data_IF_845306262340
#
_entry.id   IF_845306262340
#
_cell.length_a   1.000
_cell.length_b   1.000
_cell.length_c   1.000
_cell.angle_alpha   90.00
_cell.angle_beta   90.00
_cell.angle_gamma   90.00
#
_symmetry.space_group_name_H-M   'P 1'
#
loop_
_entity.id
_entity.type
_entity.pdbx_description
1 polymer ?
#
# COMPACT_ATOMS: atom_id res chain seq x y z
N UNK A 1 -31.11 15.89 -1.88
CA UNK A 1 -31.09 14.63 -2.64
C UNK A 1 -30.11 13.92 -3.13
N UNK A 2 -29.08 13.20 -1.79
CA UNK A 2 -27.58 12.76 -1.56
C UNK A 2 -27.93 11.64 -2.98
N UNK A 3 -26.90 11.39 -3.95
CA UNK A 3 -26.80 11.00 -4.65
C UNK A 3 -26.31 9.63 -4.28
N UNK A 4 -26.83 8.30 -3.89
CA UNK A 4 -27.35 6.94 -3.44
C UNK A 4 -25.24 6.65 -4.20
N UNK A 5 -24.50 6.83 -3.67
CA UNK A 5 -22.97 6.54 -3.99
C UNK A 5 -23.14 4.78 -4.08
N UNK A 6 -21.48 4.10 -4.65
CA UNK A 6 -21.89 2.89 -4.69
C UNK A 6 -21.40 2.46 -3.48
N UNK A 7 -20.75 3.20 -2.50
CA UNK A 7 -20.30 2.65 -0.94
C UNK A 7 -21.56 2.82 -0.11
N UNK A 8 -22.64 4.02 -0.33
CA UNK A 8 -23.81 4.01 0.32
C UNK A 8 -24.47 2.34 0.02
N UNK A 9 -24.80 2.57 -1.36
CA UNK A 9 -25.44 1.24 -1.75
C UNK A 9 -24.72 -0.15 -1.10
N UNK A 10 -23.71 -0.59 -1.20
CA UNK A 10 -22.85 -2.00 -0.98
C UNK A 10 -22.09 -1.95 0.12
N UNK A 11 -21.75 -0.77 0.85
CA UNK A 11 -20.74 -0.80 1.90
C UNK A 11 -19.56 -0.58 1.78
N UNK A 12 -18.90 -0.80 0.53
CA UNK A 12 -17.79 -0.66 0.01
C UNK A 12 -17.77 0.17 -1.56
N UNK A 13 -16.43 0.26 -2.14
CA UNK A 13 -16.05 0.58 -2.96
C UNK A 13 -14.61 -0.54 -3.61
N UNK A 14 -14.66 -0.34 -5.14
CA UNK A 14 -13.62 -1.03 -5.50
C UNK A 14 -12.25 -0.57 -5.77
N UNK A 15 -12.31 0.73 -5.38
CA UNK A 15 -11.23 1.54 -4.97
C UNK A 15 -10.82 0.95 -3.97
N UNK A 16 -11.05 0.34 -3.11
CA UNK A 16 -10.45 -0.42 -1.58
C UNK A 16 -9.08 -1.01 -2.39
N UNK A 17 -9.22 -1.82 -3.41
CA UNK A 17 -7.83 -2.45 -3.49
C UNK A 17 -6.90 -1.48 -4.66
N UNK A 18 -7.08 -0.20 -4.55
CA UNK A 18 -6.56 0.25 -5.49
C UNK A 18 -4.47 0.10 -5.64
N UNK A 19 -4.40 -0.40 -4.28
CA UNK A 19 -2.79 -0.44 -4.16
C UNK A 19 -2.66 -1.76 -3.51
N UNK A 20 -3.44 -2.61 -3.86
CA UNK A 20 -3.39 -3.98 -3.50
C UNK A 20 -1.98 -4.49 -4.53
N UNK A 21 -0.80 -3.89 -4.01
CA UNK A 21 0.00 -3.85 -4.87
C UNK A 21 0.58 -5.66 -5.28
N UNK A 22 0.38 -6.86 -3.89
CA UNK A 22 0.18 -7.78 -4.61
C UNK A 22 -0.19 -8.78 -5.38
N UNK A 23 -1.42 -8.16 -6.28
CA UNK A 23 -2.16 -8.91 -7.02
C UNK A 23 -1.55 -8.43 -8.31
N UNK A 24 -0.22 -9.21 -8.80
CA UNK A 24 0.05 -8.51 -10.09
C UNK A 24 -0.52 -9.87 -11.05
N UNK A 25 -0.56 -9.53 -12.40
CA UNK A 25 -0.81 -10.50 -13.77
C UNK A 25 0.20 -9.40 -14.73
N UNK A 26 1.18 -10.68 -14.99
CA UNK A 26 1.90 -10.09 -16.12
C UNK A 26 2.90 -9.11 -15.74
N UNK A 27 2.89 -8.74 -14.50
CA UNK A 27 3.99 -7.25 -14.23
C UNK A 27 3.07 -6.33 -14.17
N UNK A 28 1.61 -6.33 -14.28
CA UNK A 28 0.60 -5.27 -14.31
C UNK A 28 -0.48 -5.54 -12.81
N UNK A 29 -0.87 -4.58 -11.98
CA UNK A 29 -1.98 -4.30 -11.48
C UNK A 29 -3.04 -3.87 -11.84
N UNK A 30 -4.07 -4.57 -11.95
CA UNK A 30 -5.31 -4.22 -12.60
C UNK A 30 -6.33 -3.75 -11.21
N UNK A 31 -6.68 -2.54 -11.67
CA UNK A 31 -7.53 -2.25 -10.39
C UNK A 31 -8.90 -1.42 -11.21
N UNK A 32 -9.71 -0.85 -10.13
CA UNK A 32 -11.12 0.46 -11.06
C UNK A 32 -10.60 1.63 -10.25
N UNK A 33 -10.92 2.51 -10.80
CA UNK A 33 -11.74 3.98 -10.49
C UNK A 33 -12.80 4.30 -10.74
N UNK A 34 -13.19 5.12 -9.98
CA UNK A 34 -14.93 5.72 -10.63
C UNK A 34 -14.80 6.32 -11.23
N UNK A 35 -13.85 7.55 -11.46
CA UNK A 35 -13.59 8.76 -12.15
C UNK A 35 -13.66 8.10 -13.76
N UNK A 36 -13.06 6.91 -13.78
CA UNK A 36 -12.87 6.35 -15.35
C UNK A 36 -13.87 5.69 -16.32
N UNK A 37 -14.95 4.94 -15.12
CA UNK A 37 -15.76 4.79 -15.65
C UNK A 37 -16.72 5.05 -16.52
N UNK A 38 -16.82 6.76 -16.37
CA UNK A 38 -17.40 7.76 -17.47
C UNK A 38 -16.97 7.93 -18.71
N UNK A 39 -15.41 7.81 -18.56
CA UNK A 39 -14.31 8.19 -19.49
C UNK A 39 -14.08 7.05 -20.23
N UNK A 40 -13.95 6.00 -20.14
CA UNK A 40 -13.44 4.81 -20.98
C UNK A 40 -13.73 4.71 -22.12
N UNK A 41 -14.99 5.21 -22.72
CA UNK A 41 -15.12 4.60 -24.08
C UNK A 41 -14.47 5.53 -24.85
N UNK A 42 -13.74 6.58 -24.43
CA UNK A 42 -13.57 7.50 -25.02
C UNK A 42 -11.52 7.39 -24.87
N UNK A 43 -11.43 6.72 -24.20
CA UNK A 43 -9.87 7.14 -23.41
C UNK A 43 -9.23 5.32 -23.08
N UNK A 44 -9.90 4.37 -23.70
CA UNK A 44 -9.81 3.01 -23.66
C UNK A 44 -8.43 2.60 -25.00
N UNK A 45 -7.78 2.19 -23.76
CA UNK A 45 -6.32 1.66 -24.88
C UNK A 45 -5.62 2.96 -24.67
N UNK A 46 -5.55 3.75 -24.01
CA UNK A 46 -4.40 4.99 -23.68
C UNK A 46 -4.00 4.93 -22.47
N UNK A 47 -2.79 5.52 -22.16
CA UNK A 47 -2.34 5.99 -21.14
C UNK A 47 -2.65 7.28 -20.42
N UNK A 48 -2.39 7.37 -19.31
CA UNK A 48 -3.32 9.09 -18.39
C UNK A 48 -2.24 9.13 -17.87
N UNK A 49 -2.12 10.02 -16.52
CA UNK A 49 -1.65 10.54 -15.62
C UNK A 49 -2.47 10.21 -14.45
N UNK A 50 -2.57 10.07 -13.45
CA UNK A 50 -3.78 9.78 -12.45
C UNK A 50 -3.21 10.88 -11.39
N UNK A 51 -3.71 11.49 -10.83
CA UNK A 51 -3.34 12.09 -9.53
C UNK A 51 -4.66 11.73 -8.26
N UNK A 52 -3.99 11.35 -7.15
CA UNK A 52 -4.97 10.81 -5.98
C UNK A 52 -4.78 12.21 -5.07
N UNK A 53 -6.25 12.33 -4.45
CA UNK A 53 -5.92 13.61 -3.71
C UNK A 53 -6.85 12.87 -2.25
N UNK A 54 -6.39 13.13 -1.08
CA UNK A 54 -6.89 13.34 -0.06
C UNK A 54 -7.43 14.29 0.78
N UNK A 55 -8.76 14.28 0.78
CA UNK A 55 -9.56 15.32 1.94
C UNK A 55 -9.37 15.45 3.40
N UNK A 56 -8.79 16.29 3.78
CA UNK A 56 -8.86 16.31 5.27
C UNK A 56 -9.82 16.53 6.32
N UNK A 57 -10.07 15.99 7.27
CA UNK A 57 -11.43 16.82 8.28
C UNK A 57 -11.42 18.25 8.25
N UNK A 58 -10.61 18.96 7.76
CA UNK A 58 -11.09 20.89 7.54
C UNK A 58 -11.16 21.25 6.02
N UNK A 59 -11.59 20.00 5.26
CA UNK A 59 -11.93 20.33 3.54
C UNK A 59 -10.88 20.20 2.91
N UNK A 60 -9.53 20.91 3.90
CA UNK A 60 -8.27 20.66 2.66
C UNK A 60 -7.45 19.26 1.98
N UNK A 61 -7.83 19.86 0.73
CA UNK A 61 -6.93 18.92 -0.32
C UNK A 61 -5.59 18.83 0.14
N UNK A 62 -5.14 17.55 -0.38
CA UNK A 62 -3.47 17.06 -0.18
C UNK A 62 -3.59 16.09 -1.76
N UNK A 63 -2.58 16.14 -2.37
CA UNK A 63 -2.08 15.26 -3.01
C UNK A 63 -0.87 14.45 -2.40
N UNK A 64 -1.98 13.06 -2.45
CA UNK A 64 -1.60 12.06 -1.54
C UNK A 64 0.00 10.98 -2.87
N UNK A 65 -0.58 11.01 -4.29
CA UNK A 65 0.71 10.27 -4.43
C UNK A 65 0.02 10.66 -6.40
N UNK A 66 0.77 9.74 -6.97
CA UNK A 66 -0.36 9.85 -8.72
C UNK A 66 0.75 8.17 -9.04
N UNK A 67 -0.17 8.23 -10.27
CA UNK A 67 0.33 6.35 -10.93
C UNK A 67 0.36 7.58 -12.87
N UNK A 68 1.61 6.85 -12.94
CA UNK A 68 1.93 7.16 -14.22
C UNK A 68 3.21 6.17 -15.18
N UNK A 69 2.38 6.07 -16.12
CA UNK A 69 1.98 5.48 -16.60
C UNK A 69 0.50 4.77 -16.13
N UNK A 70 -0.88 5.28 -16.54
CA UNK A 70 -1.99 4.45 -16.13
C UNK A 70 -2.84 3.91 -17.15
N UNK A 71 -2.98 2.61 -17.66
CA UNK A 71 -3.54 2.05 -19.03
C UNK A 71 -4.69 2.04 -18.37
N UNK A 72 -5.83 2.50 -19.56
CA UNK A 72 -7.17 2.48 -19.56
C UNK A 72 -7.34 1.25 -20.16
N UNK A 73 -7.93 0.22 -19.61
CA UNK A 73 -8.55 -1.04 -20.11
C UNK A 73 -9.42 -1.18 -21.38
N UNK A 74 -9.35 -2.22 -22.15
CA UNK A 74 -10.00 -2.41 -22.97
C UNK A 74 -10.84 -3.45 -22.55
N UNK A 75 -12.15 -3.88 -22.96
CA UNK A 75 -13.18 -4.70 -22.65
C UNK A 75 -12.25 -6.09 -22.65
N UNK A 76 -11.73 -6.66 -23.42
CA UNK A 76 -11.01 -7.76 -23.34
C UNK A 76 -9.97 -7.69 -22.25
N UNK A 77 -9.26 -6.94 -22.18
CA UNK A 77 -8.05 -6.63 -21.41
C UNK A 77 -8.88 -6.81 -19.63
N UNK A 78 -10.08 -6.58 -19.48
CA UNK A 78 -10.68 -6.15 -17.98
C UNK A 78 -11.32 -7.86 -18.25
N UNK A 79 -11.89 -8.52 -19.19
CA UNK A 79 -12.08 -9.59 -19.17
C UNK A 79 -11.06 -10.94 -18.91
N UNK A 80 -10.10 -10.84 -19.70
CA UNK A 80 -8.69 -11.54 -19.38
C UNK A 80 -8.44 -11.37 -17.41
N UNK A 81 -8.04 -9.97 -17.18
CA UNK A 81 -8.20 -9.68 -15.53
C UNK A 81 -9.03 -10.28 -14.83
N UNK A 82 -10.21 -10.72 -14.65
CA UNK A 82 -11.05 -11.04 -14.32
C UNK A 82 -11.03 -12.64 -14.08
N UNK A 83 -10.84 -13.35 -15.57
CA UNK A 83 -10.87 -14.87 -15.51
C UNK A 83 -9.53 -14.96 -14.63
N UNK A 84 -8.30 -14.11 -14.66
CA UNK A 84 -7.62 -13.95 -14.04
C UNK A 84 -7.35 -14.35 -12.37
N UNK A 85 -8.05 -13.33 -11.84
CA UNK A 85 -8.03 -13.31 -10.41
C UNK A 85 -8.97 -13.88 -10.29
N UNK A 86 -10.37 -14.65 -10.95
CA UNK A 86 -10.74 -16.10 -10.97
C UNK A 86 -9.97 -17.20 -10.58
N UNK A 87 -9.15 -17.78 -11.33
CA UNK A 87 -8.22 -19.11 -11.08
C UNK A 87 -7.10 -18.68 -10.11
N UNK A 88 -6.85 -17.41 -9.73
CA UNK A 88 -6.10 -16.94 -8.59
C UNK A 88 -6.99 -17.17 -6.96
N UNK A 89 -8.14 -17.28 -7.35
CA UNK A 89 -9.19 -17.26 -5.47
C UNK A 89 -9.40 -15.74 -5.11
N UNK A 90 -8.34 -15.19 -5.85
CA UNK A 90 -8.63 -13.25 -5.66
C UNK A 90 -10.13 -12.75 -5.46
N UNK A 91 -11.09 -13.23 -6.37
CA UNK A 91 -12.20 -12.65 -6.56
C UNK A 91 -12.85 -13.02 -4.99
N UNK A 92 -12.56 -14.52 -4.74
CA UNK A 92 -12.98 -15.12 -3.61
C UNK A 92 -12.85 -14.47 -2.37
N UNK A 93 -11.25 -13.82 -2.39
CA UNK A 93 -10.89 -13.25 -1.13
C UNK A 93 -11.67 -11.62 -1.70
N UNK A 94 -11.90 -11.02 -2.28
CA UNK A 94 -12.86 -10.14 -2.63
C UNK A 94 -13.66 -9.87 -1.74
N UNK A 95 -14.26 -11.15 -1.91
CA UNK A 95 -15.96 -11.24 -1.43
C UNK A 95 -15.88 -11.67 0.37
N UNK A 96 -14.97 -12.34 0.81
CA UNK A 96 -14.27 -12.52 1.67
C UNK A 96 -14.46 -11.16 2.81
N UNK A 97 -13.50 -10.49 2.18
CA UNK A 97 -13.24 -9.05 2.11
C UNK A 97 -14.32 -7.95 2.77
N UNK A 98 -15.07 -8.09 1.67
CA UNK A 98 -16.66 -7.52 1.80
C UNK A 98 -17.64 -7.59 2.77
N UNK A 99 -17.64 -8.98 3.06
CA UNK A 99 -18.75 -9.74 4.32
C UNK A 99 -17.99 -9.19 5.30
N UNK A 100 -16.76 -9.31 5.84
CA UNK A 100 -16.37 -8.79 6.82
C UNK A 100 -16.33 -7.59 7.38
N UNK A 101 -16.49 -6.82 6.18
CA UNK A 101 -16.63 -5.05 6.60
C UNK A 101 -18.66 -5.07 6.52
N UNK A 102 -19.35 -5.93 6.75
CA UNK A 102 -20.80 -6.29 6.57
C UNK A 102 -20.91 -5.62 5.67
N UNK A 103 -20.52 -5.47 3.95
CA UNK A 103 -20.70 -5.17 2.93
C UNK A 103 -21.52 -6.46 2.11
N UNK A 104 -22.03 -5.72 0.93
CA UNK A 104 -23.07 -6.56 0.03
C UNK A 104 -22.12 -6.78 -1.31
N UNK A 105 -22.16 -8.16 -1.09
CA UNK A 105 -21.27 -9.18 -2.42
C UNK A 105 -22.31 -8.72 -3.54
N UNK A 106 -22.87 -8.70 -3.83
CA UNK A 106 -23.53 -8.59 -4.95
C UNK A 106 -22.98 -6.87 -5.61
N UNK A 107 -22.45 -6.39 -4.74
CA UNK A 107 -21.68 -5.22 -5.77
C UNK A 107 -20.39 -6.26 -6.49
N UNK A 108 -19.54 -7.22 -5.93
CA UNK A 108 -18.93 -7.58 -6.85
C UNK A 108 -19.28 -8.09 -8.22
N UNK A 109 -20.46 -8.11 -8.38
CA UNK A 109 -21.04 -8.62 -10.12
C UNK A 109 -20.47 -7.86 -10.94
N UNK A 110 -21.55 -7.45 -12.15
CA UNK A 110 -21.71 -6.61 -13.45
C UNK A 110 -20.70 -7.46 -14.42
N UNK A 111 -19.96 -6.48 -15.49
CA UNK A 111 -19.51 -6.40 -16.38
C UNK A 111 -17.93 -6.23 -15.75
N UNK A 112 -16.79 -7.03 -16.43
CA UNK A 112 -15.60 -7.30 -15.97
C UNK A 112 -15.07 -5.85 -15.81
N UNK A 113 -15.66 -4.52 -16.84
CA UNK A 113 -15.24 -3.14 -16.53
C UNK A 113 -15.74 -2.86 -15.56
N UNK A 114 -16.73 -3.22 -14.38
CA UNK A 114 -17.39 -3.01 -13.19
C UNK A 114 -16.07 -2.71 -12.28
N UNK A 115 -15.50 -3.98 -12.22
CA UNK A 115 -14.32 -4.49 -11.54
C UNK A 115 -12.68 -4.21 -11.89
N UNK A 116 -12.43 -3.75 -13.09
CA UNK A 116 -11.17 -3.43 -13.51
C UNK A 116 -11.39 -2.67 -14.97
N UNK A 117 -11.02 -1.68 -14.68
CA UNK A 117 -11.34 -0.42 -15.79
C UNK A 117 -9.73 0.22 -15.85
N UNK A 118 -9.01 -0.12 -15.47
CA UNK A 118 -7.30 0.42 -15.36
C UNK A 118 -6.09 -0.24 -15.14
N UNK A 119 -4.99 -0.49 -15.30
CA UNK A 119 -3.99 -0.92 -15.18
C UNK A 119 -2.52 -0.20 -14.93
N UNK A 120 -1.87 -0.79 -14.32
CA UNK A 120 -0.34 0.33 -14.18
C UNK A 120 0.67 -0.82 -13.39
N UNK A 121 1.76 -0.71 -13.74
CA UNK A 121 2.70 -1.47 -13.00
C UNK A 121 3.26 -1.11 -11.25
N UNK A 122 3.39 -1.66 -10.96
CA UNK A 122 3.57 -0.92 -9.41
C UNK A 122 4.59 -0.29 -8.92
N UNK A 123 5.74 -0.28 -9.83
CA UNK A 123 6.47 0.80 -10.12
C UNK A 123 6.19 2.40 -10.23
N UNK A 124 4.55 2.28 -10.98
CA UNK A 124 4.25 3.14 -11.31
C UNK A 124 3.21 3.91 -10.86
N UNK A 125 3.07 3.63 -9.86
CA UNK A 125 3.05 4.54 -8.22
C UNK A 125 3.65 4.56 -7.91
N UNK A 126 3.64 6.42 -7.57
CA UNK A 126 4.04 6.86 -6.41
C UNK A 126 3.16 7.45 -5.51
N UNK A 127 3.25 6.89 -4.05
CA UNK A 127 3.04 7.46 -2.84
C UNK A 127 3.88 8.89 -2.65
N UNK A 128 3.49 9.76 -2.10
CA UNK A 128 3.91 11.10 -1.67
C UNK A 128 3.90 11.17 0.31
N UNK A 129 5.12 11.02 0.46
CA UNK A 129 5.48 10.83 1.84
C UNK A 129 6.55 12.34 2.41
N UNK A 130 6.16 13.37 2.84
CA UNK A 130 4.29 13.88 3.42
C UNK A 130 3.93 14.41 2.22
N UNK A 131 2.73 14.29 1.74
CA UNK A 131 1.85 14.53 1.30
C UNK A 131 2.02 16.31 0.82
N UNK A 132 1.91 16.32 -0.05
CA UNK A 132 1.55 17.69 -0.83
C UNK A 132 0.55 18.20 -1.19
N UNK A 133 0.27 19.65 -0.15
CA UNK A 133 -0.47 20.51 0.03
C UNK A 133 -0.91 20.80 -1.94
N UNK A 134 -1.83 20.85 -2.21
CA UNK A 134 -2.68 21.56 -3.41
C UNK A 134 -2.43 22.83 -3.40
N UNK A 135 -1.98 23.51 -4.43
CA UNK A 135 -1.85 25.24 -4.31
C UNK A 135 -2.85 25.27 -5.53
N UNK A 136 -3.73 26.32 -5.30
CA UNK A 136 -5.23 26.84 -6.26
C UNK A 136 -4.83 26.07 -7.25
N UNK A 137 -6.46 25.80 -7.79
CA UNK A 137 -6.37 25.35 -8.79
C UNK A 137 -8.09 24.55 -9.21
N UNK A 138 -8.79 24.23 -10.03
CA UNK A 138 -10.05 23.67 -10.34
C UNK A 138 -10.50 22.39 -9.58
N UNK A 139 -10.32 22.13 -8.38
CA UNK A 139 -10.23 20.94 -7.68
C UNK A 139 -11.26 21.02 -6.81
N UNK A 140 -12.02 21.80 -7.13
CA UNK A 140 -13.45 22.12 -5.88
C UNK A 140 -14.85 20.80 -6.39
N UNK A 141 -14.52 20.96 -8.10
CA UNK A 141 -15.49 19.73 -8.48
C UNK A 141 -15.23 18.35 -8.65
N UNK A 142 -14.16 17.78 -7.80
CA UNK A 142 -13.83 16.40 -8.06
C UNK A 142 -13.37 16.20 -6.51
N UNK A 143 -13.86 14.76 -6.39
CA UNK A 143 -14.04 14.46 -5.03
C UNK A 143 -13.05 13.26 -4.39
N UNK A 144 -12.14 12.88 -5.39
CA UNK A 144 -10.82 11.77 -5.03
C UNK A 144 -10.13 11.88 -5.93
N UNK A 145 -10.15 11.83 -7.38
CA UNK A 145 -8.82 11.70 -8.41
C UNK A 145 -9.14 12.69 -9.66
N UNK A 146 -7.87 12.94 -9.80
CA UNK A 146 -7.61 14.02 -11.45
C UNK A 146 -6.86 12.79 -12.76
N UNK A 147 -7.89 13.02 -13.76
CA UNK A 147 -7.30 12.54 -14.87
C UNK A 147 -6.55 13.22 -15.69
N UNK A 148 -5.22 13.11 -16.25
CA UNK A 148 -4.99 14.40 -17.23
C UNK A 148 -4.48 13.64 -18.52
N UNK A 149 -4.57 13.99 -19.33
CA UNK A 149 -3.40 14.06 -20.52
C UNK A 149 -2.09 14.52 -20.73
N UNK A 150 -1.02 13.59 -20.17
CA UNK A 150 0.05 14.19 -19.99
C UNK A 150 0.39 15.55 -19.28
N UNK A 151 0.08 16.86 -19.15
CA UNK A 151 0.05 17.65 -18.58
C UNK A 151 0.22 17.18 -17.38
N UNK A 152 0.98 17.80 -16.50
CA UNK A 152 1.06 18.01 -14.57
C UNK A 152 0.14 18.66 -13.99
N UNK A 153 -0.43 18.96 -13.07
CA UNK A 153 -1.08 19.53 -11.85
C UNK A 153 0.36 20.61 -11.42
N UNK A 154 0.70 21.81 -11.20
CA UNK A 154 1.43 22.01 -10.39
C UNK A 154 1.28 21.74 -8.95
N UNK A 155 2.47 20.96 -8.35
CA UNK A 155 2.71 20.26 -6.85
C UNK A 155 3.63 21.41 -6.04
N UNK A 156 2.89 21.88 -5.23
CA UNK A 156 3.80 22.41 -3.92
C UNK A 156 5.27 21.43 -3.86
N UNK A 157 6.08 22.18 -3.75
CA UNK A 157 7.89 21.39 -3.68
C UNK A 157 7.75 20.60 -2.22
N UNK A 158 8.59 19.07 -2.14
CA UNK A 158 8.63 18.33 -1.12
C UNK A 158 9.54 19.57 -0.02
N UNK A 159 9.12 19.36 1.18
CA UNK A 159 9.82 20.25 2.14
C UNK A 159 11.15 19.80 2.21
N UNK A 160 12.17 20.67 1.48
CA UNK A 160 13.53 20.48 1.56
C UNK A 160 13.79 20.28 2.49
N UNK A 161 15.22 19.15 3.09
CA UNK A 161 15.49 19.29 3.71
C UNK A 161 16.42 20.31 4.42
N UNK A 162 16.02 21.07 4.86
CA UNK A 162 16.27 22.42 5.28
C UNK A 162 16.61 22.79 6.73
N UNK A 163 17.29 23.21 7.94
CA UNK A 163 17.31 23.24 8.93
C UNK A 163 16.24 24.17 9.14
N UNK A 164 15.11 23.58 9.81
CA UNK A 164 13.76 24.44 10.19
C UNK A 164 14.06 25.58 11.07
N UNK A 165 13.98 26.52 10.31
CA UNK A 165 13.90 28.20 11.21
C UNK A 165 12.26 27.92 11.77
N UNK A 166 12.71 28.09 13.57
CA UNK A 166 11.32 27.53 13.89
C UNK A 166 10.68 29.22 13.55
N UNK A 167 9.39 28.99 13.10
CA UNK A 167 8.74 30.00 12.79
C UNK A 167 7.81 29.61 14.05
N UNK A 168 8.00 30.48 15.15
CA UNK A 168 7.01 30.87 16.23
C UNK A 168 5.63 31.31 15.95
N UNK A 169 4.64 29.87 15.14
CA UNK A 169 3.28 30.21 14.93
C UNK A 169 3.08 29.01 16.03
N UNK A 170 1.80 28.43 16.66
CA UNK A 170 1.02 27.71 17.16
C UNK A 170 0.52 27.21 16.14
N UNK A 171 0.85 25.91 15.98
CA UNK A 171 0.50 24.90 14.46
C UNK A 171 -1.02 24.73 15.67
N UNK A 172 -1.88 24.70 15.07
CA UNK A 172 -3.09 23.82 15.09
C UNK A 172 -2.96 22.72 15.00
N UNK A 173 -3.30 21.80 15.88
CA UNK A 173 -3.32 20.42 15.78
C UNK A 173 -3.99 19.57 14.49
N UNK A 174 -2.96 19.25 13.39
CA UNK A 174 -3.03 19.43 12.26
C UNK A 174 -3.52 18.09 11.91
N UNK A 175 -4.60 17.46 11.59
CA UNK A 175 -5.06 16.10 11.07
C UNK A 175 -4.08 15.17 10.07
N UNK A 176 -3.18 14.49 10.00
CA UNK A 176 -2.72 13.96 8.60
C UNK A 176 -3.57 13.47 7.86
N UNK A 177 -4.12 13.76 6.69
CA UNK A 177 -4.43 12.72 5.94
C UNK A 177 -3.57 11.54 5.32
N UNK A 178 -4.51 10.57 5.40
CA UNK A 178 -4.29 9.07 4.99
C UNK A 178 -4.98 8.92 3.81
N UNK A 179 -4.38 7.99 2.77
CA UNK A 179 -4.76 7.25 1.77
C UNK A 179 -5.26 6.25 2.53
N UNK A 180 -6.75 6.35 2.74
CA UNK A 180 -7.21 4.91 3.60
C UNK A 180 -7.23 3.83 2.28
N UNK A 181 -6.47 3.17 2.11
CA UNK A 181 -7.50 1.69 1.67
C UNK A 181 -8.08 1.49 3.36
N UNK A 182 -9.13 0.76 3.00
CA UNK A 182 -9.89 0.59 4.29
C UNK A 182 -9.34 -0.29 5.62
N UNK A 183 -9.13 -0.17 6.96
CA UNK A 183 -8.54 -0.97 7.51
C UNK A 183 -8.54 -2.45 7.93
N UNK A 184 -10.00 -2.64 7.63
CA UNK A 184 -10.06 -4.10 6.99
C UNK A 184 -9.19 -4.44 6.20
N UNK A 185 -9.33 -4.20 4.45
CA UNK A 185 -8.25 -4.90 3.57
C UNK A 185 -6.65 -4.43 3.81
N UNK A 186 -6.38 -3.26 4.59
CA UNK A 186 -5.04 -3.13 5.49
C UNK A 186 -5.05 -4.52 6.04
N UNK A 187 -5.30 -4.99 7.09
CA UNK A 187 -5.44 -5.93 8.18
C UNK A 187 -5.19 -7.60 7.34
N UNK A 188 -6.56 -7.43 6.36
CA UNK A 188 -6.47 -8.60 5.71
C UNK A 188 -5.24 -9.38 4.60
N UNK A 189 -4.87 -7.89 3.85
CA UNK A 189 -3.83 -8.13 2.88
C UNK A 189 -2.55 -8.58 4.11
N UNK A 190 -2.35 -8.08 5.15
CA UNK A 190 -1.45 -8.04 6.36
C UNK A 190 -1.21 -9.40 6.58
N UNK A 191 -2.51 -10.31 7.10
CA UNK A 191 -2.41 -11.80 7.72
C UNK A 191 -2.28 -12.60 6.51
N UNK A 192 -2.70 -12.52 5.12
CA UNK A 192 -2.33 -12.77 4.39
C UNK A 192 -0.95 -13.13 3.83
N UNK A 193 -0.33 -12.03 3.89
CA UNK A 193 1.52 -11.76 3.63
C UNK A 193 1.67 -13.48 4.82
N UNK A 194 1.33 -12.48 6.37
CA UNK A 194 2.10 -13.27 7.17
C UNK A 194 1.98 -14.63 7.27
N UNK A 195 0.81 -15.16 7.03
CA UNK A 195 0.55 -16.73 6.08
C UNK A 195 1.52 -17.31 5.52
N UNK A 196 2.07 -16.64 4.37
CA UNK A 196 2.38 -17.14 3.63
C UNK A 196 4.12 -17.15 3.66
N UNK A 197 4.51 -16.25 4.19
CA UNK A 197 6.21 -15.96 4.76
C UNK A 197 6.15 -16.97 6.29
N UNK A 198 5.54 -17.33 7.08
CA UNK A 198 5.50 -18.00 8.08
C UNK A 198 5.33 -19.64 7.72
N UNK A 199 4.75 -20.27 6.13
CA UNK A 199 4.70 -21.11 5.78
C UNK A 199 6.15 -21.61 5.43
N UNK A 200 6.91 -20.44 4.67
CA UNK A 200 7.87 -20.56 3.78
C UNK A 200 8.99 -20.34 4.68
N UNK A 201 8.82 -19.62 5.93
CA UNK A 201 9.74 -19.68 7.00
C UNK A 201 10.21 -21.42 7.67
N UNK A 202 9.41 -21.55 7.62
CA UNK A 202 8.24 -23.19 8.49
C UNK A 202 8.66 -23.93 7.43
N UNK A 203 8.90 -24.00 6.45
CA UNK A 203 9.46 -25.02 5.42
C UNK A 203 11.20 -24.88 5.82
N UNK A 204 11.71 -23.94 6.18
CA UNK A 204 12.60 -23.83 5.20
C UNK A 204 13.93 -24.58 6.85
N UNK A 205 13.29 -23.47 8.23
CA UNK A 205 13.99 -23.58 9.43
C UNK A 205 13.06 -24.72 10.33
N UNK A 206 11.97 -24.73 10.26
CA UNK A 206 11.61 -25.87 11.46
C UNK A 206 10.41 -25.26 12.11
N UNK A 207 9.40 -25.40 12.34
CA UNK A 207 8.40 -24.72 13.23
C UNK A 207 8.67 -24.10 14.61
N UNK A 208 9.38 -24.77 15.32
CA UNK A 208 9.84 -24.70 16.60
C UNK A 208 11.17 -23.40 16.76
N UNK A 209 11.57 -23.18 15.37
CA UNK A 209 12.57 -21.92 15.29
C UNK A 209 11.35 -20.97 14.87
N UNK A 210 10.33 -20.91 14.94
CA UNK A 210 9.44 -19.75 14.40
C UNK A 210 8.43 -19.30 15.33
N UNK A 211 8.34 -18.42 15.91
CA UNK A 211 7.21 -17.47 16.94
C UNK A 211 6.45 -16.62 16.47
N UNK A 212 5.17 -17.08 16.36
CA UNK A 212 4.16 -15.94 16.13
C UNK A 212 3.28 -15.04 17.07
N UNK A 213 3.61 -13.76 16.66
CA UNK A 213 2.54 -12.61 17.54
C UNK A 213 3.25 -13.04 18.70
N UNK A 214 4.42 -13.53 19.56
CA UNK A 214 4.82 -12.92 20.85
C UNK A 214 5.32 -11.54 20.60
N UNK A 215 4.84 -10.92 21.92
CA UNK A 215 5.34 -9.21 22.28
C UNK A 215 4.61 -8.31 21.29
N UNK A 216 3.80 -9.05 20.26
CA UNK A 216 3.31 -7.70 19.18
C UNK A 216 4.30 -7.74 17.93
N UNK A 217 5.13 -8.64 18.00
CA UNK A 217 6.48 -8.67 16.61
C UNK A 217 5.46 -9.98 15.75
N UNK A 218 5.44 -9.53 13.93
CA UNK A 218 4.69 -10.33 13.54
C UNK A 218 4.71 -11.96 13.50
N UNK A 219 6.48 -12.14 13.31
CA UNK A 219 7.20 -13.43 12.82
C UNK A 219 8.86 -13.16 14.05
N UNK A 220 8.99 -13.68 14.41
CA UNK A 220 10.14 -13.95 15.26
C UNK A 220 10.66 -15.59 15.20
N UNK A 221 12.03 -15.26 14.21
CA UNK A 221 12.99 -16.44 13.82
C UNK A 221 13.89 -16.83 14.75
N UNK A 222 14.06 -17.52 15.43
CA UNK A 222 15.28 -18.15 16.72
C UNK A 222 15.87 -18.96 15.53
N UNK A 223 17.51 -18.09 15.62
CA UNK A 223 18.67 -19.18 14.73
C UNK A 223 19.74 -18.87 16.12
N UNK A 224 20.43 -20.13 15.69
CA UNK A 224 21.85 -20.43 16.62
C UNK A 224 22.82 -19.76 17.22
N UNK A 225 22.49 -18.33 16.96
CA UNK A 225 23.35 -17.14 17.23
C UNK A 225 23.00 -15.70 16.74
N UNK A 226 21.71 -15.59 16.01
CA UNK A 226 21.34 -14.94 15.87
C UNK A 226 19.28 -15.11 15.96
N UNK A 227 18.75 -13.52 16.15
CA UNK A 227 17.49 -13.70 15.97
C UNK A 227 17.01 -12.46 15.51
N UNK A 228 15.89 -13.14 14.44
CA UNK A 228 15.04 -12.15 13.24
C UNK A 228 13.65 -11.59 13.78
N UNK A 229 13.99 -10.51 13.56
CA UNK A 229 12.35 -9.95 13.97
C UNK A 229 12.15 -9.28 12.80
N UNK A 230 10.85 -10.09 12.12
CA UNK A 230 10.59 -9.74 10.87
C UNK A 230 8.98 -8.44 11.09
N UNK A 231 8.93 -7.67 10.75
CA UNK A 231 7.73 -6.74 10.56
C UNK A 231 6.85 -6.64 9.34
N UNK A 232 5.90 -7.19 8.93
CA UNK A 232 5.26 -6.82 7.98
C UNK A 232 4.29 -5.43 7.49
N UNK A 233 4.15 -4.79 6.41
CA UNK A 233 3.61 -3.84 6.56
C UNK A 233 2.35 -3.79 5.41
N UNK A 234 1.28 -3.81 5.46
CA UNK A 234 0.73 -3.95 3.97
C UNK A 234 0.49 -2.51 3.32
N UNK A 235 1.55 -1.72 3.67
CA UNK A 235 1.43 -0.71 3.28
C UNK A 235 2.53 -0.75 1.47
N UNK A 236 1.43 0.25 0.72
CA UNK A 236 2.52 0.26 -0.61
C UNK A 236 4.03 1.33 -0.82
N UNK A 237 4.48 1.74 0.50
CA UNK A 237 5.60 3.07 0.33
C UNK A 237 6.70 1.95 1.38
N UNK A 238 7.57 1.48 0.63
CA UNK A 238 8.39 1.22 1.52
C UNK A 238 9.33 2.13 2.63
N UNK A 239 9.38 3.30 2.53
CA UNK A 239 9.97 4.11 3.60
C UNK A 239 8.72 4.27 4.70
N UNK A 240 7.64 4.51 4.51
CA UNK A 240 6.13 4.26 5.20
C UNK A 240 6.28 3.04 6.18
N UNK A 241 6.81 1.70 5.75
CA UNK A 241 6.93 0.45 6.01
C UNK A 241 8.05 0.58 7.15
N UNK A 242 8.96 1.13 6.63
CA UNK A 242 10.37 1.23 7.95
C UNK A 242 10.18 2.12 8.65
N UNK A 243 9.56 2.79 8.21
CA UNK A 243 9.54 4.68 9.36
C UNK A 243 7.95 3.39 11.24
N UNK A 244 6.91 2.90 9.99
CA UNK A 244 6.21 2.40 11.15
C UNK A 244 6.60 1.19 11.77
N UNK A 245 7.77 0.57 11.43
CA UNK A 245 8.01 -0.41 11.89
C UNK A 245 9.60 -0.71 12.65
N UNK A 246 10.05 0.42 12.40
CA UNK A 246 11.65 0.46 13.04
C UNK A 246 11.00 0.89 14.14
N UNK A 247 10.05 1.48 15.30
CA UNK A 247 9.60 1.37 16.85
C UNK A 247 9.77 0.37 17.33
N UNK A 248 8.63 -0.15 16.54
CA UNK A 248 8.10 -1.87 17.44
C UNK A 248 9.88 -2.56 17.15
N UNK A 249 10.08 -2.71 16.42
CA UNK A 249 11.53 -3.61 16.24
C UNK A 249 12.66 -3.44 17.13
N UNK A 250 12.38 -2.11 17.58
CA UNK A 250 13.68 -1.62 18.29
C UNK A 250 12.87 -1.93 19.59
N UNK A 251 12.18 -1.67 20.23
CA UNK A 251 11.09 -2.22 21.43
C UNK A 251 11.49 -3.78 21.47
N UNK A 252 10.91 -4.65 20.63
CA UNK A 252 11.22 -6.33 20.73
C UNK A 252 12.81 -6.39 21.09
N UNK A 253 13.36 -5.93 20.30
CA UNK A 253 14.75 -6.29 20.34
C UNK A 253 15.81 -5.77 21.81
N UNK A 254 15.11 -5.07 22.63
CA UNK A 254 15.53 -4.05 23.54
C UNK A 254 14.57 -3.34 25.00
N UNK A 255 13.76 -4.13 24.96
CA UNK A 255 12.70 -3.98 26.02
C UNK A 255 13.22 -5.07 26.97
N UNK A 256 13.17 -6.41 26.60
CA UNK A 256 14.12 -7.74 27.00
C UNK A 256 15.01 -8.13 26.13
N UNK A 257 16.37 -8.04 26.10
CA UNK A 257 17.15 -8.26 24.91
C UNK A 257 17.40 -9.99 25.95
N UNK A 258 17.39 -11.09 25.08
CA UNK A 258 17.96 -12.25 25.03
C UNK A 258 19.52 -12.31 25.01
N UNK A 259 20.46 -12.19 25.89
CA UNK A 259 21.71 -12.20 26.57
C UNK A 259 22.06 -13.66 25.41
N UNK A 260 23.61 -13.01 24.63
CA UNK A 260 23.88 -13.63 23.81
C UNK A 260 23.81 -13.75 22.17
N UNK A 261 22.95 -13.47 21.80
CA UNK A 261 22.10 -13.57 21.01
C UNK A 261 22.01 -11.93 20.17
N UNK A 262 22.18 -12.00 18.95
CA UNK A 262 22.11 -10.88 17.97
C UNK A 262 21.32 -10.54 17.51
N UNK A 263 20.23 -9.64 17.83
CA UNK A 263 19.10 -8.81 16.88
C UNK A 263 19.18 -8.70 15.54
N UNK A 264 18.45 -9.03 14.44
CA UNK A 264 18.49 -8.64 13.43
C UNK A 264 17.07 -8.15 12.93
N UNK A 265 16.92 -7.06 12.50
CA UNK A 265 15.45 -6.86 12.25
C UNK A 265 15.14 -6.73 10.70
N UNK A 266 14.15 -7.12 10.04
CA UNK A 266 13.49 -7.08 8.79
C UNK A 266 12.49 -6.85 8.71
N UNK A 267 12.20 -5.47 7.21
CA UNK A 267 11.00 -4.93 6.95
C UNK A 267 10.64 -6.09 6.04
N UNK A 268 9.59 -5.71 5.90
CA UNK A 268 8.47 -7.06 4.72
C UNK A 268 7.17 -6.01 4.62
N UNK A 269 7.11 -5.48 2.95
CA UNK A 269 5.99 -4.92 2.32
C UNK A 269 6.05 -5.39 0.87
N UNK A 270 4.82 -4.94 0.51
CA UNK A 270 4.33 -5.01 -1.16
C UNK A 270 5.51 -3.67 -1.73
N UNK A 271 5.48 -2.78 -0.98
CA UNK A 271 6.37 -1.56 -1.79
C UNK A 271 8.01 -1.89 -2.42
N UNK A 272 8.32 -1.54 -3.31
CA UNK A 272 9.31 -2.02 -4.20
C UNK A 272 10.85 -0.89 -3.50
N UNK A 273 11.55 -0.74 -2.87
CA UNK A 273 12.57 0.32 -2.65
C UNK A 273 12.73 1.15 -3.77
N UNK A 274 13.20 2.57 -3.63
CA UNK A 274 14.17 3.50 -4.54
C UNK A 274 15.55 3.78 -3.76
N UNK A 275 16.02 4.12 -5.18
CA UNK A 275 17.40 4.79 -4.90
C UNK A 275 17.50 5.24 -3.23
N UNK A 276 16.53 6.42 -2.73
CA UNK A 276 16.57 7.01 -1.97
C UNK A 276 15.94 6.46 -0.68
N UNK A 277 15.18 5.46 -0.65
CA UNK A 277 15.00 4.29 0.54
C UNK A 277 16.46 3.17 0.79
N UNK A 278 16.98 2.94 -0.33
CA UNK A 278 17.76 2.29 -0.17
C UNK A 278 19.31 3.27 0.38
N UNK A 279 19.44 4.09 0.53
CA UNK A 279 20.44 5.03 0.58
C UNK A 279 19.96 5.45 2.57
N UNK A 280 18.63 5.70 2.57
CA UNK A 280 18.19 5.81 4.14
C UNK A 280 18.38 4.62 4.85
N UNK A 281 18.35 3.33 3.90
CA UNK A 281 18.53 1.97 5.18
C UNK A 281 19.91 1.62 5.22
N UNK A 282 20.57 1.94 4.46
CA UNK A 282 22.25 2.16 4.18
C UNK A 282 22.71 3.50 5.59
N UNK A 283 22.24 4.45 5.69
CA UNK A 283 22.52 5.37 6.36
C UNK A 283 22.12 5.06 8.23
N UNK A 284 21.14 4.17 8.19
CA UNK A 284 20.60 3.51 9.10
C UNK A 284 21.29 2.94 9.98
N UNK A 285 21.65 1.54 8.90
CA UNK A 285 23.01 0.58 9.33
C UNK A 285 24.07 1.21 9.63
N UNK A 286 24.49 1.96 9.24
CA UNK A 286 26.05 2.80 9.15
C UNK A 286 26.26 3.44 10.63
N UNK A 287 24.98 4.33 10.94
CA UNK A 287 25.09 5.86 11.54
C UNK A 287 24.59 5.17 12.93
N UNK A 288 23.70 4.22 12.96
CA UNK A 288 23.19 4.09 14.18
C UNK A 288 23.48 2.41 14.99
N UNK A 289 24.54 1.66 14.11
CA UNK A 289 24.40 0.49 14.10
C UNK A 289 23.31 -0.57 14.28
N UNK A 290 22.25 -0.03 13.65
CA UNK A 290 21.14 -0.92 13.51
C UNK A 290 20.91 -2.18 12.27
N UNK A 291 20.95 -3.33 12.86
CA UNK A 291 20.47 -4.20 11.30
C UNK A 291 19.21 -4.43 11.14
N UNK A 292 18.55 -3.44 10.19
CA UNK A 292 17.63 -3.48 9.75
C UNK A 292 18.25 -3.77 8.24
N UNK A 293 17.17 -4.26 7.60
CA UNK A 293 17.70 -4.54 6.10
C UNK A 293 15.71 -4.58 5.42
N UNK A 294 15.34 -4.55 4.64
CA UNK A 294 14.12 -3.93 4.04
C UNK A 294 13.80 -5.43 2.53
N UNK A 295 12.90 -5.87 2.63
CA UNK A 295 12.29 -7.11 1.26
C UNK A 295 10.89 -6.39 0.87
N UNK A 296 10.73 -6.68 -0.48
CA UNK A 296 9.21 -6.52 -0.86
C UNK A 296 9.04 -7.47 -1.57
N UNK A 297 8.09 -7.99 -0.82
CA UNK A 297 7.15 -9.14 -1.27
C UNK A 297 6.08 -9.44 -1.60
N UNK A 298 5.38 -9.60 -2.51
CA UNK A 298 4.01 -9.98 -3.09
C UNK A 298 3.57 -11.46 -2.74
N UNK A 299 2.25 -11.85 -2.45
CA UNK A 299 1.70 -12.65 -2.29
C UNK A 299 1.64 -13.86 -3.37
N UNK A 300 2.17 -15.11 -3.18
CA UNK A 300 1.92 -15.89 -4.58
C UNK A 300 3.25 -16.31 -5.01
N UNK A 301 4.57 -15.59 -4.16
CA UNK A 301 5.75 -15.81 -4.67
C UNK A 301 6.63 -16.87 -3.63
N UNK A 302 5.39 -17.60 -2.80
CA UNK A 302 5.63 -19.04 -2.19
C UNK A 302 7.17 -19.19 -1.62
N UNK A 303 8.05 -18.37 -1.74
CA UNK A 303 9.56 -18.40 -1.16
C UNK A 303 10.13 -17.30 -0.82
N UNK A 304 10.51 -17.43 0.40
CA UNK A 304 11.16 -16.48 1.36
C UNK A 304 12.21 -17.17 2.08
N UNK A 305 13.23 -16.73 2.39
CA UNK A 305 14.28 -16.96 2.83
C UNK A 305 15.02 -15.96 3.60
N UNK A 306 15.45 -15.71 5.05
CA UNK A 306 16.27 -15.11 6.03
C UNK A 306 17.84 -14.43 5.80
#
# INVERSE_FOLDING_TARGET
>A
MEARTYVTQYGFGHEEWLFNLAWVIDGYHYAYLQPVRKSRERLEGTSVKVYLFGIAPNVERYYVGHIAPCEILTDDQAAFALETYEKHGWLEEMREQVEQVAGDVAGLGGVPTDRFNIRFRPNDAELYDPYRRVREGKLDDFRRYLLFDAESPSLSPPPAGKQRKAAATTKSPGSYVRPSTGPVVVDLAHNALQAEIYDALRREHGKDAIVLEEDFVDIKVRLSNRLVFIEIKSVASAKAAIREALGQLLEYAYFEPEDGVHPEFLVVAQGMTTPDVESYLALVRTRFNIPITYRHYVRGSKQFSI
#
